data_IF_556312502030
#
_entry.id   IF_556312502030
#
_cell.length_a   1.000
_cell.length_b   1.000
_cell.length_c   1.000
_cell.angle_alpha   90.00
_cell.angle_beta   90.00
_cell.angle_gamma   90.00
#
_symmetry.space_group_name_H-M   'P 1'
#
loop_
_entity.id
_entity.type
_entity.pdbx_description
1 polymer ?
#
# COMPACT_ATOMS: atom_id res chain seq x y z
N UNK A 1 -11.73 6.22 -13.22
CA UNK A 1 -11.12 5.09 -12.52
C UNK A 1 -10.86 5.08 -10.96
N UNK A 2 -11.93 5.36 -10.03
CA UNK A 2 -11.57 6.24 -9.34
C UNK A 2 -11.91 5.56 -7.46
N UNK A 3 -11.63 3.73 -7.45
CA UNK A 3 -12.30 3.50 -6.31
C UNK A 3 -11.37 2.49 -5.81
N UNK A 4 -10.51 1.62 -7.15
CA UNK A 4 -9.33 0.56 -6.83
C UNK A 4 -8.43 0.63 -5.20
N UNK A 5 -8.31 2.23 -4.76
CA UNK A 5 -7.70 2.17 -3.46
C UNK A 5 -8.99 2.30 -2.02
N UNK A 6 -10.02 1.88 -2.17
CA UNK A 6 -11.12 2.28 -1.29
C UNK A 6 -11.52 0.88 -1.02
N UNK A 7 -10.82 -0.50 -1.35
CA UNK A 7 -11.46 -1.51 -0.89
C UNK A 7 -10.16 -2.21 0.14
N UNK A 8 -8.93 -1.56 -0.10
CA UNK A 8 -7.98 -1.51 0.59
C UNK A 8 -8.13 -1.21 2.07
N UNK A 9 -8.56 0.27 2.32
CA UNK A 9 -8.84 0.93 3.81
C UNK A 9 -9.03 0.50 4.75
N UNK A 10 -8.45 0.27 5.53
CA UNK A 10 -8.46 -0.23 6.53
C UNK A 10 -7.34 -2.24 6.99
N UNK A 11 -7.02 -1.96 5.61
CA UNK A 11 -6.87 -3.44 5.75
C UNK A 11 -4.72 -3.49 5.55
N UNK A 12 -4.47 -4.47 6.42
CA UNK A 12 -3.03 -4.54 6.35
C UNK A 12 -2.74 -5.07 4.94
N UNK A 13 -1.83 -4.34 4.05
CA UNK A 13 -1.39 -4.60 2.34
C UNK A 13 -0.13 -4.29 2.32
N UNK A 14 0.27 -5.01 1.31
CA UNK A 14 1.82 -4.53 0.72
C UNK A 14 1.89 -3.71 -0.75
N UNK A 15 2.16 -2.18 -0.38
CA UNK A 15 2.41 -1.77 -1.83
C UNK A 15 3.63 -1.97 -2.35
N UNK A 16 3.93 -1.92 -3.59
CA UNK A 16 4.40 -1.86 -4.51
C UNK A 16 4.47 -1.02 -5.33
N UNK A 17 5.85 0.07 -4.49
CA UNK A 17 6.23 1.75 -5.31
C UNK A 17 7.29 1.35 -6.21
N UNK A 18 7.25 1.90 -7.14
CA UNK A 18 8.39 2.59 -7.94
C UNK A 18 9.31 3.92 -7.47
N UNK A 19 10.50 4.08 -7.20
CA UNK A 19 11.08 5.16 -6.69
C UNK A 19 12.02 4.78 -7.85
N UNK A 20 11.85 5.64 -8.93
CA UNK A 20 12.77 5.26 -10.47
C UNK A 20 13.00 3.97 -10.53
N UNK A 21 14.30 3.62 -10.72
CA UNK A 21 14.65 2.33 -11.48
C UNK A 21 14.24 0.87 -10.41
N UNK A 22 13.68 1.57 -8.85
CA UNK A 22 13.75 0.29 -8.11
C UNK A 22 12.51 0.20 -7.62
N UNK A 23 12.10 -0.82 -7.88
CA UNK A 23 10.86 -1.35 -6.83
C UNK A 23 11.03 -1.31 -5.26
N UNK A 24 10.33 -1.23 -4.42
CA UNK A 24 10.11 -1.17 -2.51
C UNK A 24 9.02 -1.73 -2.62
N UNK A 25 9.13 -3.26 -1.73
CA UNK A 25 7.19 -2.97 -0.91
C UNK A 25 7.68 -2.27 0.23
N UNK A 26 6.36 -1.80 0.19
CA UNK A 26 6.03 -0.99 1.70
C UNK A 26 5.02 -1.96 2.09
N UNK A 27 4.85 -2.11 3.13
CA UNK A 27 4.20 -2.77 4.27
C UNK A 27 3.61 -2.38 5.32
N UNK A 28 2.07 -2.33 5.79
CA UNK A 28 1.89 -1.79 6.16
C UNK A 28 -0.07 -1.34 6.28
N UNK A 29 -1.15 -0.46 6.92
CA UNK A 29 -2.05 -0.26 6.47
C UNK A 29 -2.53 1.05 6.04
N UNK A 30 -3.47 0.57 4.91
CA UNK A 30 -4.11 1.81 3.97
C UNK A 30 -4.95 2.63 4.51
N UNK A 31 -4.77 3.61 5.01
CA UNK A 31 -5.84 5.00 6.09
C UNK A 31 -6.88 5.73 4.97
N UNK A 32 -6.38 6.02 4.16
CA UNK A 32 -7.09 6.55 3.16
C UNK A 32 -6.76 6.94 1.87
N UNK A 33 -7.57 7.00 0.65
CA UNK A 33 -7.57 7.11 -0.71
C UNK A 33 -8.03 8.66 -0.60
N UNK A 34 -6.82 9.86 -0.99
CA UNK A 34 -6.90 11.12 -1.38
C UNK A 34 -6.77 11.21 -2.68
N UNK A 35 -6.65 12.36 -3.50
CA UNK A 35 -7.28 12.40 -5.32
C UNK A 35 -5.92 11.72 -5.82
N UNK A 36 -4.73 12.42 -5.59
CA UNK A 36 -3.45 11.86 -6.36
C UNK A 36 -2.49 10.84 -5.29
N UNK A 37 -3.27 11.08 -4.30
CA UNK A 37 -2.20 10.19 -3.19
C UNK A 37 -3.20 9.51 -2.58
N UNK A 38 -2.24 8.38 -1.93
CA UNK A 38 -2.82 7.34 -0.73
C UNK A 38 -2.46 7.17 0.42
N UNK A 39 -2.81 7.61 2.05
CA UNK A 39 -2.00 7.38 3.45
C UNK A 39 -2.10 5.92 3.61
N UNK A 40 -0.96 5.80 3.78
CA UNK A 40 -0.14 3.93 4.58
C UNK A 40 0.11 4.47 5.85
N UNK A 41 -0.21 4.02 6.87
CA UNK A 41 0.75 3.70 7.82
C UNK A 41 1.59 2.21 7.96
N UNK A 42 2.73 2.95 8.24
CA UNK A 42 3.96 1.95 8.24
C UNK A 42 4.37 1.86 9.87
N UNK A 43 4.28 0.64 9.98
CA UNK A 43 4.90 0.26 11.70
C UNK A 43 3.95 0.79 12.50
N UNK A 44 4.13 1.00 13.57
CA UNK A 44 3.27 1.60 14.90
C UNK A 44 3.22 3.24 14.59
N UNK A 45 3.51 3.70 14.24
CA UNK A 45 3.59 5.52 14.06
C UNK A 45 4.12 6.69 12.60
N UNK A 46 4.19 5.47 11.59
CA UNK A 46 4.33 6.46 10.50
C UNK A 46 3.67 6.20 9.48
N UNK A 47 2.75 7.64 9.13
CA UNK A 47 1.82 8.16 8.20
C UNK A 47 2.81 8.72 7.37
N UNK A 48 2.70 8.12 5.73
CA UNK A 48 3.31 8.50 4.47
C UNK A 48 2.04 8.48 3.92
N UNK A 49 2.30 9.62 2.84
CA UNK A 49 1.52 10.06 2.01
C UNK A 49 2.11 9.36 0.47
N UNK A 50 1.47 8.66 -0.55
CA UNK A 50 2.65 8.04 -1.17
C UNK A 50 1.53 8.25 -2.71
N UNK A 51 2.18 8.64 -3.67
CA UNK A 51 1.12 9.04 -5.28
C UNK A 51 0.94 7.89 -5.69
N UNK A 52 -0.37 8.09 -6.44
CA UNK A 52 -1.02 7.05 -7.01
C UNK A 52 0.15 6.59 -7.97
N UNK A 53 0.58 7.44 -8.88
CA UNK A 53 1.31 7.01 -9.85
C UNK A 53 2.29 6.57 -9.32
N UNK A 54 3.10 6.60 -8.40
CA UNK A 54 4.69 5.46 -7.98
C UNK A 54 3.80 4.19 -7.72
N UNK A 55 2.74 3.80 -7.22
CA UNK A 55 2.35 2.53 -6.92
C UNK A 55 1.95 1.54 -7.95
N UNK A 56 2.87 0.19 -8.70
CA UNK A 56 2.59 -0.64 -9.08
C UNK A 56 1.48 -1.88 -9.15
N UNK A 57 1.69 -1.89 -7.83
CA UNK A 57 0.43 -3.05 -7.22
C UNK A 57 0.07 -2.91 -5.76
N UNK A 58 -1.01 -3.26 -5.53
CA UNK A 58 -1.33 -3.48 -3.79
C UNK A 58 -2.07 -5.00 -4.08
N UNK A 59 -1.44 -5.49 -2.21
CA UNK A 59 -1.53 -6.84 -2.46
C UNK A 59 -1.65 -6.85 -0.84
N UNK A 60 -2.43 -7.72 -0.80
CA UNK A 60 -2.84 -8.20 0.65
C UNK A 60 -1.49 -8.60 1.88
N UNK A 61 -1.77 -7.96 2.95
CA UNK A 61 -0.23 -8.63 3.64
C UNK A 61 -1.02 -9.89 4.29
N UNK A 62 -1.31 -10.95 3.42
CA UNK A 62 -2.04 -12.08 3.92
C UNK A 62 -0.78 -12.93 4.61
N UNK A 63 -0.31 -13.53 5.99
CA UNK A 63 0.58 -14.76 5.89
C UNK A 63 0.23 -16.10 5.28
N UNK A 64 0.45 -15.77 4.50
CA UNK A 64 0.56 -17.54 3.91
C UNK A 64 1.22 -18.34 4.11
N UNK A 65 0.48 -19.14 5.29
CA UNK A 65 1.57 -19.87 6.17
C UNK A 65 1.62 -20.90 4.79
N UNK A 66 3.13 -21.15 4.30
CA UNK A 66 3.08 -22.30 3.33
C UNK A 66 3.11 -23.36 4.07
N UNK A 67 2.37 -24.75 3.57
CA UNK A 67 2.66 -25.93 3.81
C UNK A 67 3.70 -26.41 4.09
N UNK A 68 4.25 -27.48 5.17
CA UNK A 68 5.36 -27.70 5.15
C UNK A 68 5.84 -28.89 4.59
#
# INVERSE_FOLDING_TARGET
MDKAFKTWIGHPVVLQVALGDIKVPLRGRLLKEGGETVRMRIGDGWDVDIYKTMILAVEEDAMVLLPA
#
